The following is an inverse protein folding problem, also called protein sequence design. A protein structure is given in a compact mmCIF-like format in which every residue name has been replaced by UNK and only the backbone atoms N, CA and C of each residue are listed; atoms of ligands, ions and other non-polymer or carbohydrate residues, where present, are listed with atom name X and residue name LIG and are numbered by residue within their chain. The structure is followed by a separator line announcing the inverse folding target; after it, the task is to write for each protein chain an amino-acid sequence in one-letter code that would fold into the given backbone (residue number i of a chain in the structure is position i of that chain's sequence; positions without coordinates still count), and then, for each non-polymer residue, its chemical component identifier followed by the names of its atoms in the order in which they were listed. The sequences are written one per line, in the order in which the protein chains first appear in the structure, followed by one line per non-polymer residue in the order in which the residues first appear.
data_IF_614806237703
#
_entry.id   IF_614806237703
#
_cell.length_a   1.000
_cell.length_b   1.000
_cell.length_c   1.000
_cell.angle_alpha   90.00
_cell.angle_beta   90.00
_cell.angle_gamma   90.00
#
_symmetry.space_group_name_H-M   'P 1'
#
loop_
_entity.id
_entity.type
_entity.pdbx_description
1 polymer ?
#
# COMPACT_ATOMS: atom_id res chain seq x y z
N UNK A 1 -23.17 -9.01 20.79
CA UNK A 1 -23.05 -8.27 19.83
C UNK A 1 -21.73 -8.80 18.99
N UNK A 2 -21.46 -9.18 19.19
CA UNK A 2 -19.71 -10.10 18.38
C UNK A 2 -19.04 -8.94 17.47
N UNK A 3 -18.30 -8.13 17.91
CA UNK A 3 -17.70 -7.61 16.40
C UNK A 3 -16.25 -8.60 15.96
N UNK A 4 -17.22 -8.94 14.94
CA UNK A 4 -16.41 -10.13 13.91
C UNK A 4 -14.69 -9.12 14.08
N UNK A 5 -13.42 -9.50 14.62
CA UNK A 5 -12.45 -8.86 14.70
C UNK A 5 -11.64 -9.04 13.46
N UNK A 6 -12.50 -8.49 12.39
CA UNK A 6 -11.95 -8.41 11.05
C UNK A 6 -10.91 -7.31 10.95
N UNK A 7 -9.99 -7.26 10.48
CA UNK A 7 -9.08 -6.32 10.09
C UNK A 7 -9.93 -5.32 9.11
N UNK A 8 -9.88 -3.77 8.88
CA UNK A 8 -10.78 -3.45 8.38
C UNK A 8 -9.60 -2.82 7.10
N UNK A 9 -8.85 -2.76 6.88
CA UNK A 9 -7.93 -3.36 5.93
C UNK A 9 -5.86 -4.23 6.65
N UNK A 10 -5.86 -5.12 5.29
CA UNK A 10 -4.62 -6.17 5.43
C UNK A 10 -3.83 -5.46 4.11
N UNK A 11 -2.56 -5.38 4.47
CA UNK A 11 -1.49 -4.86 3.61
C UNK A 11 -0.84 -5.88 3.65
N UNK A 12 -0.05 -6.60 2.73
CA UNK A 12 0.99 -7.83 2.67
C UNK A 12 2.07 -7.74 1.21
N UNK A 13 3.12 -7.68 1.99
CA UNK A 13 4.54 -6.78 0.53
C UNK A 13 3.67 -6.41 -0.42
N UNK A 14 3.27 -5.05 0.25
CA UNK A 14 3.05 -4.36 -1.14
C UNK A 14 4.57 -3.58 -1.48
N UNK A 15 4.63 -3.86 -3.05
CA UNK A 15 6.15 -3.22 -3.43
C UNK A 15 5.40 -2.26 -4.70
N UNK A 16 5.65 -1.41 -5.15
CA UNK A 16 5.36 -0.34 -5.90
C UNK A 16 6.60 -0.28 -6.72
N UNK A 17 6.56 -0.64 -8.08
CA UNK A 17 7.52 0.33 -9.51
C UNK A 17 6.86 0.86 -10.40
N UNK A 18 7.75 1.98 -10.63
CA UNK A 18 7.17 2.70 -11.82
C UNK A 18 7.97 3.09 -12.89
N UNK A 19 8.38 2.59 -14.10
CA UNK A 19 8.63 2.74 -15.24
C UNK A 19 8.86 4.08 -15.45
N UNK A 20 10.32 4.37 -15.59
CA UNK A 20 10.68 5.71 -16.26
C UNK A 20 11.77 6.10 -17.54
N UNK A 21 12.12 7.13 -17.67
CA UNK A 21 12.87 7.36 -19.21
C UNK A 21 14.07 6.65 -18.64
N UNK A 22 14.56 6.51 -17.56
CA UNK A 22 15.98 6.10 -17.30
C UNK A 22 16.32 5.12 -16.45
N UNK A 23 14.84 4.24 -16.36
CA UNK A 23 14.88 2.67 -15.71
C UNK A 23 13.79 2.82 -14.79
N UNK A 24 13.25 1.72 -13.98
CA UNK A 24 12.27 1.45 -12.75
C UNK A 24 12.88 2.11 -11.36
N UNK A 25 12.05 2.68 -10.98
CA UNK A 25 12.42 3.06 -9.45
C UNK A 25 11.05 2.32 -8.91
N UNK A 26 11.59 2.07 -7.36
CA UNK A 26 10.92 0.96 -6.56
C UNK A 26 10.87 1.91 -5.57
N UNK A 27 9.14 2.64 -5.44
CA UNK A 27 8.78 3.53 -4.90
C UNK A 27 8.30 3.20 -3.48
N UNK A 28 7.88 1.84 -3.12
CA UNK A 28 7.61 1.07 -2.09
C UNK A 28 8.43 -0.19 -2.26
N UNK A 29 8.72 -0.99 -1.12
CA UNK A 29 9.70 -2.18 -0.93
C UNK A 29 9.23 -2.75 -0.06
N UNK A 30 8.55 -4.08 0.19
CA UNK A 30 7.72 -4.86 0.77
C UNK A 30 7.47 -4.82 2.16
N UNK A 31 6.37 -3.15 2.00
CA UNK A 31 5.47 -3.11 3.45
C UNK A 31 4.67 -4.10 3.77
N UNK A 32 4.39 -4.69 4.93
CA UNK A 32 3.36 -5.01 5.53
C UNK A 32 2.85 -4.06 6.98
N UNK A 33 1.19 -4.11 7.03
CA UNK A 33 0.52 -3.68 7.66
C UNK A 33 -0.46 -3.91 7.82
N UNK A 34 -1.84 -3.72 8.83
CA UNK A 34 -2.90 -3.96 9.10
C UNK A 34 -3.58 -2.55 9.83
N UNK A 35 -4.61 -2.03 9.88
CA UNK A 35 -5.90 -1.51 10.54
C UNK A 35 -6.91 -2.11 11.04
N UNK A 36 -6.85 -2.27 12.04
CA UNK A 36 -7.69 -3.10 13.59
C UNK A 36 -8.90 -1.88 13.17
N UNK A 37 -10.65 -2.37 13.19
CA UNK A 37 -11.63 -1.90 13.49
C UNK A 37 -11.21 0.01 15.11
N UNK A 38 -11.57 0.53 14.53
CA UNK A 38 -11.83 1.68 15.35
C UNK A 38 -9.78 2.38 15.77
N UNK A 39 -9.27 1.88 14.87
CA UNK A 39 -7.67 2.31 14.91
C UNK A 39 -7.36 3.09 13.81
N UNK A 40 -6.47 4.39 14.17
CA UNK A 40 -5.94 5.24 12.98
C UNK A 40 -4.80 4.77 12.97
N UNK A 41 -4.12 4.81 11.59
CA UNK A 41 -3.00 4.78 11.23
C UNK A 41 -2.32 6.07 10.79
N UNK A 42 -1.23 6.46 11.80
CA UNK A 42 -0.41 7.95 10.45
C UNK A 42 0.74 7.16 9.76
N UNK A 43 0.98 7.94 8.51
CA UNK A 43 2.12 7.72 7.74
C UNK A 43 2.89 8.62 7.47
N UNK A 44 3.94 8.76 8.42
CA UNK A 44 5.12 9.56 8.53
C UNK A 44 6.44 9.60 7.81
N UNK A 45 7.13 10.23 7.29
CA UNK A 45 8.60 10.49 6.19
C UNK A 45 8.89 11.57 5.68
N UNK A 46 9.58 11.75 5.37
CA UNK A 46 10.37 12.65 4.56
C UNK A 46 9.30 12.83 2.70
N UNK A 47 9.42 14.19 2.32
CA UNK A 47 9.23 13.69 0.65
C UNK A 47 10.38 12.70 0.05
N UNK A 48 9.16 12.06 -0.33
CA UNK A 48 9.51 11.21 -1.50
C UNK A 48 9.84 9.42 -1.20
N UNK A 49 8.97 9.65 0.18
CA UNK A 49 9.78 7.96 1.12
C UNK A 49 8.58 7.05 0.78
N UNK A 50 7.57 7.36 -0.15
CA UNK A 50 6.82 6.11 -0.77
C UNK A 50 5.35 6.44 0.15
N UNK A 51 4.77 7.62 0.81
CA UNK A 51 3.78 7.59 1.97
C UNK A 51 2.47 7.80 0.59
N UNK A 52 2.88 8.50 -0.23
CA UNK A 52 1.26 8.99 -1.35
C UNK A 52 1.48 7.92 -2.07
N UNK A 53 2.46 7.10 -2.76
CA UNK A 53 2.23 6.22 -3.34
C UNK A 53 1.70 4.46 -2.68
N UNK A 54 2.12 4.71 -1.43
CA UNK A 54 1.55 3.52 -0.52
C UNK A 54 -0.26 3.91 -0.27
N UNK A 55 -1.03 5.20 0.26
CA UNK A 55 -1.97 5.44 -0.09
C UNK A 55 -2.57 5.12 -1.26
N UNK A 56 -2.28 5.91 -2.47
CA UNK A 56 -2.80 5.61 -3.98
C UNK A 56 -2.85 4.21 -3.92
N UNK A 57 -2.07 2.99 -3.43
CA UNK A 57 -1.81 1.75 -3.79
C UNK A 57 -3.22 1.47 -3.45
N UNK A 58 -3.47 1.99 -2.17
CA UNK A 58 -4.69 0.78 -0.89
C UNK A 58 -6.18 1.51 -1.77
N UNK A 59 -6.06 2.66 -2.38
CA UNK A 59 -6.93 3.23 -2.78
C UNK A 59 -7.59 2.82 -4.37
N UNK A 60 -6.68 2.22 -4.86
CA UNK A 60 -6.39 1.64 -6.20
C UNK A 60 -6.25 2.65 -7.55
N UNK A 61 -5.43 4.00 -7.10
CA UNK A 61 -5.62 5.08 -7.88
C UNK A 61 -4.12 5.39 -8.35
N UNK A 62 -3.20 4.58 -8.91
CA UNK A 62 -2.07 4.18 -9.26
C UNK A 62 -2.12 4.63 -10.26
N UNK A 63 -1.03 5.20 -11.40
CA UNK A 63 -1.40 5.74 -12.53
C UNK A 63 -0.40 4.08 -13.66
N UNK A 64 -1.59 3.12 -13.62
CA UNK A 64 -1.51 2.01 -13.97
C UNK A 64 -0.58 1.53 -15.45
N UNK A 65 -0.53 2.48 -15.84
CA UNK A 65 0.57 2.77 -17.03
C UNK A 65 1.23 2.23 -16.97
N UNK A 66 1.93 3.00 -15.94
CA UNK A 66 3.83 3.20 -15.63
C UNK A 66 3.99 2.79 -14.24
N UNK A 67 3.19 2.48 -13.91
CA UNK A 67 2.98 1.60 -12.15
C UNK A 67 2.63 0.01 -12.33
N UNK A 68 3.34 -0.45 -11.04
CA UNK A 68 3.05 -2.13 -11.47
C UNK A 68 3.27 -2.36 -9.59
N UNK A 69 2.40 -3.21 -9.12
CA UNK A 69 2.58 -3.77 -7.87
C UNK A 69 3.38 -5.19 -8.30
N UNK A 70 4.18 -5.45 -7.21
CA UNK A 70 4.57 -7.24 -7.20
C UNK A 70 3.61 -8.47 -7.10
N UNK A 71 3.82 -9.01 -7.63
CA UNK A 71 2.73 -10.66 -7.67
C UNK A 71 2.63 -10.86 -6.44
N UNK A 72 3.48 -10.52 -5.48
CA UNK A 72 3.29 -10.85 -3.91
C UNK A 72 2.64 -10.10 -3.14
N UNK A 73 2.34 -9.08 -3.44
CA UNK A 73 1.66 -7.83 -2.87
C UNK A 73 0.46 -7.90 -2.76
N UNK A 74 -0.32 -7.87 -1.44
CA UNK A 74 -1.67 -8.08 -0.98
C UNK A 74 -2.55 -6.62 -0.64
N UNK A 75 -3.63 -6.61 -1.11
CA UNK A 75 -4.58 -5.43 -0.32
C UNK A 75 -5.69 -5.75 0.10
N UNK A 76 -5.86 -5.83 1.04
CA UNK A 76 -7.74 -6.37 1.27
C UNK A 76 -8.24 -5.63 2.01
N UNK A 77 -9.17 -5.35 1.75
CA UNK A 77 -10.65 -4.33 2.83
C UNK A 77 -11.25 -5.13 3.45
N UNK A 78 -11.55 -4.98 4.91
CA UNK A 78 -12.66 -6.16 5.33
C UNK A 78 -12.31 -7.63 5.10
N UNK A 79 -10.47 -7.74 5.84
CA UNK A 79 -10.74 -8.79 5.39
C UNK A 79 -10.53 -9.89 4.28
#
# INVERSE_FOLDING_TARGET
MEYNNKRILEVKNLSVRFKTRDGSIDAVKSISFSIDPGKTLALVGESGSGKSVTARSILQLLPYQIATHSLDSSIKLNG
#
